data_IF_908553193824
#
_entry.id   IF_908553193824
#
_cell.length_a   1.000
_cell.length_b   1.000
_cell.length_c   1.000
_cell.angle_alpha   90.00
_cell.angle_beta   90.00
_cell.angle_gamma   90.00
#
_symmetry.space_group_name_H-M   'P 1'
#
loop_
_entity.id
_entity.type
_entity.pdbx_description
1 polymer ?
#
# COMPACT_ATOMS: atom_id res chain seq x y z
N UNK A 1 -37.03 23.08 -4.25
CA UNK A 1 -37.23 22.46 -3.79
C UNK A 1 -35.95 22.31 -4.06
N UNK A 2 -36.19 21.20 -4.05
CA UNK A 2 -35.76 20.52 -3.72
C UNK A 2 -34.65 20.17 -3.77
N UNK A 3 -34.04 20.58 -3.10
CA UNK A 3 -33.12 20.23 -3.92
C UNK A 3 -32.60 18.96 -4.18
N UNK A 4 -32.86 19.06 -4.66
CA UNK A 4 -32.80 17.93 -4.95
C UNK A 4 -31.85 17.90 -5.73
N UNK A 5 -31.07 18.20 -5.94
CA UNK A 5 -29.70 18.19 -6.76
C UNK A 5 -28.94 17.66 -5.54
N UNK A 6 -29.32 17.91 -4.05
CA UNK A 6 -28.14 17.86 -3.48
C UNK A 6 -27.50 16.22 -3.53
N UNK A 7 -26.76 15.87 -3.37
CA UNK A 7 -26.07 14.33 -3.36
C UNK A 7 -26.89 13.57 -2.86
N UNK A 8 -26.60 12.14 -3.33
CA UNK A 8 -27.08 11.24 -2.66
C UNK A 8 -27.45 11.36 -1.52
N UNK A 9 -28.92 10.48 -0.80
CA UNK A 9 -28.51 10.69 0.28
C UNK A 9 -27.86 9.64 1.34
N UNK A 10 -27.52 10.36 2.35
CA UNK A 10 -26.32 9.91 3.09
C UNK A 10 -26.88 9.91 4.56
N UNK A 11 -28.07 8.43 4.22
CA UNK A 11 -28.48 8.48 5.47
C UNK A 11 -27.43 7.91 6.95
N UNK A 12 -27.87 8.30 8.48
CA UNK A 12 -26.91 7.85 9.16
C UNK A 12 -26.32 6.47 8.88
N UNK A 13 -27.15 5.38 8.45
CA UNK A 13 -26.94 3.89 8.07
C UNK A 13 -25.76 3.71 7.15
N UNK A 14 -25.66 5.03 6.37
CA UNK A 14 -25.07 4.36 5.18
C UNK A 14 -23.73 5.02 5.49
N UNK A 15 -23.74 6.61 6.55
CA UNK A 15 -22.12 7.18 7.06
C UNK A 15 -22.04 5.80 8.15
N UNK A 16 -22.57 4.97 9.14
CA UNK A 16 -21.95 4.48 9.44
C UNK A 16 -21.65 3.04 8.71
N UNK A 17 -22.15 2.66 7.86
CA UNK A 17 -21.37 1.64 6.95
C UNK A 17 -20.41 1.74 6.06
N UNK A 18 -19.91 3.15 5.91
CA UNK A 18 -19.30 4.02 5.25
C UNK A 18 -17.91 3.78 5.95
N UNK A 19 -17.69 4.14 6.87
CA UNK A 19 -17.44 4.20 8.09
C UNK A 19 -16.33 3.36 8.22
N UNK A 20 -17.30 2.31 8.65
CA UNK A 20 -16.82 0.64 9.22
C UNK A 20 -15.90 -0.13 8.22
N UNK A 21 -16.56 0.39 6.84
CA UNK A 21 -15.59 -0.14 5.82
C UNK A 21 -14.43 0.57 6.08
N UNK A 22 -14.09 1.90 6.05
CA UNK A 22 -13.20 2.68 5.80
C UNK A 22 -12.25 2.12 7.24
N UNK A 23 -12.81 2.26 8.04
CA UNK A 23 -11.78 1.43 9.34
C UNK A 23 -11.70 0.30 9.18
N UNK A 24 -12.16 -0.43 8.58
CA UNK A 24 -11.65 -2.26 8.12
C UNK A 24 -10.67 -2.07 7.00
N UNK A 25 -10.24 -1.28 6.05
CA UNK A 25 -9.74 -1.18 5.37
C UNK A 25 -8.26 -0.52 5.91
N UNK A 26 -8.41 -0.01 6.48
CA UNK A 26 -7.26 0.80 7.60
C UNK A 26 -6.43 -0.36 8.57
N UNK A 27 -7.29 -1.03 9.11
CA UNK A 27 -6.99 -1.98 9.71
C UNK A 27 -6.36 -3.10 9.38
N UNK A 28 -6.73 -3.62 8.37
CA UNK A 28 -6.34 -4.62 7.36
C UNK A 28 -4.86 -4.01 6.54
N UNK A 29 -4.87 -2.71 6.65
CA UNK A 29 -3.49 -2.52 5.89
C UNK A 29 -2.32 -2.29 7.28
N UNK A 30 -2.69 -1.72 8.13
CA UNK A 30 -1.89 -1.86 9.38
C UNK A 30 -1.88 -3.37 9.78
N UNK A 31 -2.17 -4.60 9.77
CA UNK A 31 -1.92 -5.39 9.67
C UNK A 31 -1.05 -5.98 8.89
N UNK A 32 -1.22 -5.83 7.80
CA UNK A 32 -0.47 -6.27 6.65
C UNK A 32 0.86 -5.85 6.72
N UNK A 33 0.94 -4.24 7.47
CA UNK A 33 2.37 -3.93 7.43
C UNK A 33 2.89 -4.35 8.42
N UNK A 34 2.45 -4.55 10.01
CA UNK A 34 2.80 -5.68 10.51
C UNK A 34 3.82 -6.75 10.63
N UNK A 35 2.55 -7.51 9.36
CA UNK A 35 3.43 -8.84 9.17
C UNK A 35 4.64 -8.71 8.27
N UNK A 36 5.02 -8.06 7.30
CA UNK A 36 6.34 -7.47 6.81
C UNK A 36 7.21 -6.72 7.84
N UNK A 37 6.51 -5.85 8.54
CA UNK A 37 8.00 -5.84 9.53
C UNK A 37 8.30 -6.80 10.64
N UNK A 38 7.63 -7.46 10.69
CA UNK A 38 7.82 -8.76 11.65
C UNK A 38 9.14 -9.83 10.91
N UNK A 39 9.20 -9.69 9.68
CA UNK A 39 9.46 -10.08 8.77
C UNK A 39 8.60 -12.48 8.24
N UNK A 40 7.30 -11.71 8.76
CA UNK A 40 5.86 -13.07 8.70
C UNK A 40 6.05 -13.40 7.43
N UNK A 41 5.70 -12.53 6.72
CA UNK A 41 5.37 -12.45 5.14
C UNK A 41 6.59 -12.27 4.07
N UNK A 42 6.88 -12.91 3.54
CA UNK A 42 8.38 -12.99 2.25
C UNK A 42 7.96 -11.76 1.47
N UNK A 43 8.92 -10.71 0.89
CA UNK A 43 8.78 -9.84 0.36
C UNK A 43 8.08 -9.83 -1.15
N UNK A 44 8.57 -11.15 -1.44
CA UNK A 44 7.59 -11.61 -2.83
C UNK A 44 6.07 -12.10 -2.38
N UNK A 45 5.75 -12.50 -1.49
CA UNK A 45 4.17 -12.64 -1.04
C UNK A 45 3.90 -11.59 -0.56
N UNK A 46 4.67 -10.64 -0.41
CA UNK A 46 3.93 -9.33 0.01
C UNK A 46 3.54 -8.64 -1.01
N UNK A 47 4.40 -8.45 -2.22
CA UNK A 47 4.18 -7.98 -3.40
C UNK A 47 2.69 -7.89 -4.19
N UNK A 48 2.67 -9.46 -3.61
CA UNK A 48 1.20 -10.37 -4.46
C UNK A 48 0.07 -10.15 -3.83
N UNK A 49 0.07 -9.48 -2.53
CA UNK A 49 -0.57 -9.50 -1.36
C UNK A 49 -2.26 -8.46 -1.90
N UNK A 50 -2.95 -8.99 -1.94
CA UNK A 50 -4.69 -7.86 -1.99
C UNK A 50 -4.40 -6.58 -1.26
N UNK A 51 -3.52 -6.83 -0.15
CA UNK A 51 -3.72 -5.69 0.93
C UNK A 51 -2.77 -4.76 0.67
N UNK A 52 -1.59 -4.99 -0.29
CA UNK A 52 -0.45 -4.24 -0.66
C UNK A 52 -0.82 -3.35 -1.99
N UNK A 53 -1.85 -3.85 -2.83
CA UNK A 53 -2.04 -3.23 -3.96
C UNK A 53 -2.55 -1.35 -3.93
N UNK A 54 -3.09 -1.06 -3.18
CA UNK A 54 -3.06 0.79 -3.00
C UNK A 54 -2.10 1.38 -2.33
N UNK A 55 -1.36 0.26 -1.59
CA UNK A 55 -0.15 1.19 -0.75
C UNK A 55 0.80 1.59 -1.74
N UNK A 56 1.26 2.87 -1.83
CA UNK A 56 2.32 3.70 -2.38
C UNK A 56 3.56 2.47 -2.10
N UNK A 57 4.33 2.57 -3.08
CA UNK A 57 6.15 1.71 -3.65
C UNK A 57 6.25 2.50 -2.44
N UNK A 58 6.40 3.37 -1.88
CA UNK A 58 7.45 4.03 -0.77
C UNK A 58 7.17 3.63 0.55
N UNK A 59 5.99 3.77 0.76
CA UNK A 59 5.30 3.26 2.61
C UNK A 59 5.31 1.75 1.92
N UNK A 60 5.23 0.93 1.36
CA UNK A 60 5.62 -0.73 1.26
C UNK A 60 7.05 -0.29 1.30
N UNK A 61 8.09 -0.05 0.87
CA UNK A 61 9.08 -0.49 1.11
C UNK A 61 10.05 0.28 2.47
N UNK A 62 9.51 1.48 2.89
CA UNK A 62 9.76 1.73 4.41
C UNK A 62 9.56 0.36 5.36
N UNK A 63 8.10 -0.58 5.04
CA UNK A 63 7.32 -1.26 5.92
C UNK A 63 8.69 -2.50 6.15
N UNK A 64 9.54 -2.50 5.14
CA UNK A 64 10.97 -3.87 5.21
C UNK A 64 11.50 -3.64 6.18
N UNK A 65 11.75 -4.59 6.94
CA UNK A 65 13.11 -4.30 7.94
C UNK A 65 14.06 -3.75 7.12
N UNK A 66 14.84 -2.64 7.97
CA UNK A 66 16.23 -2.23 7.51
C UNK A 66 16.37 -1.37 6.60
N UNK A 67 15.09 -1.08 5.96
CA UNK A 67 14.78 0.37 4.87
C UNK A 67 14.09 1.22 5.40
N UNK A 68 15.22 2.51 5.65
CA UNK A 68 14.60 3.48 5.93
C UNK A 68 13.93 4.30 4.77
N UNK A 69 13.46 5.51 4.75
CA UNK A 69 12.89 6.73 3.71
C UNK A 69 14.31 6.91 2.72
N UNK A 70 15.33 6.99 2.96
CA UNK A 70 16.64 6.80 2.13
C UNK A 70 16.56 5.78 0.97
N UNK A 71 16.68 5.03 1.61
CA UNK A 71 17.24 3.52 0.59
C UNK A 71 15.96 2.97 0.04
N UNK A 72 14.79 3.49 0.65
CA UNK A 72 13.44 3.41 -0.66
C UNK A 72 13.42 4.02 -1.76
N UNK A 73 13.53 5.48 -1.61
CA UNK A 73 13.81 6.60 -2.10
C UNK A 73 15.33 5.93 -3.64
N UNK A 74 16.03 5.38 -2.47
CA UNK A 74 17.28 4.70 -3.91
C UNK A 74 16.54 3.50 -4.78
N UNK A 75 15.89 3.15 -3.86
CA UNK A 75 15.58 2.00 -4.58
C UNK A 75 14.45 2.35 -5.89
N UNK A 76 13.56 2.98 -5.17
CA UNK A 76 12.92 3.85 -6.32
C UNK A 76 13.27 4.53 -7.85
N UNK A 77 14.73 5.07 -7.19
CA UNK A 77 15.31 6.16 -8.49
C UNK A 77 15.83 5.01 -9.02
N UNK A 78 16.48 3.45 -8.33
CA UNK A 78 16.94 2.58 -9.17
C UNK A 78 16.31 1.93 -10.28
N UNK A 79 14.95 1.71 -10.00
CA UNK A 79 14.28 1.42 -10.76
C UNK A 79 12.98 2.07 -11.56
N UNK A 80 12.80 3.52 -11.69
CA UNK A 80 12.36 3.87 -11.93
C UNK A 80 10.85 4.16 -12.17
N UNK A 81 10.86 3.76 -10.44
CA UNK A 81 9.77 3.94 -10.51
C UNK A 81 9.18 5.20 -9.79
N UNK A 82 7.71 5.78 -10.34
CA UNK A 82 7.48 7.36 -9.56
C UNK A 82 6.75 7.39 -8.20
N UNK A 83 7.32 8.60 -7.79
CA UNK A 83 6.99 8.80 -6.58
C UNK A 83 5.57 8.51 -5.94
N UNK A 84 4.42 8.26 -7.06
CA UNK A 84 3.11 8.65 -6.51
C UNK A 84 2.63 6.89 -7.00
N UNK A 85 3.43 6.02 -6.98
CA UNK A 85 3.36 4.88 -7.57
C UNK A 85 2.95 3.79 -6.84
N UNK A 86 1.81 3.13 -7.27
CA UNK A 86 1.18 2.03 -6.07
C UNK A 86 1.67 0.73 -6.45
N UNK A 87 1.54 -0.51 -5.12
CA UNK A 87 2.04 -1.66 -5.77
C UNK A 87 1.19 -2.32 -6.79
N UNK A 88 0.01 -1.86 -6.75
CA UNK A 88 -0.59 -2.40 -8.20
C UNK A 88 0.05 -2.48 -9.33
N UNK A 89 0.59 -1.00 -9.57
CA UNK A 89 1.19 -0.17 -10.94
C UNK A 89 2.66 -0.78 -11.08
N UNK A 90 3.44 -1.80 -10.45
CA UNK A 90 4.54 -2.04 -10.60
C UNK A 90 4.74 -3.00 -11.81
N UNK A 91 5.42 -2.75 -12.62
CA UNK A 91 5.82 -4.00 -13.89
C UNK A 91 6.33 -5.11 -13.56
N UNK A 92 6.69 -6.16 -13.94
CA UNK A 92 7.27 -7.54 -13.62
C UNK A 92 8.64 -7.36 -13.11
N UNK A 93 9.39 -6.27 -14.05
CA UNK A 93 10.62 -6.32 -13.79
C UNK A 93 11.08 -5.36 -12.68
N UNK A 94 10.00 -4.25 -12.50
CA UNK A 94 9.94 -3.41 -11.22
C UNK A 94 10.26 -4.31 -9.86
N UNK A 95 9.09 -5.40 -9.73
CA UNK A 95 9.02 -5.94 -8.73
C UNK A 95 10.04 -6.67 -8.25
N UNK A 96 10.33 -7.40 -9.44
CA UNK A 96 11.76 -8.31 -9.35
C UNK A 96 12.99 -7.47 -9.13
N UNK A 97 13.60 -6.37 -9.56
CA UNK A 97 14.29 -5.21 -9.13
C UNK A 97 13.94 -5.42 -7.45
N UNK A 98 13.09 -5.07 -7.03
CA UNK A 98 12.99 -4.54 -5.53
C UNK A 98 12.92 -5.86 -4.67
N UNK A 99 12.87 -7.19 -5.16
CA UNK A 99 13.13 -8.28 -4.55
C UNK A 99 14.68 -8.77 -4.57
N UNK A 100 15.20 -8.15 -5.82
CA UNK A 100 16.53 -8.40 -5.54
C UNK A 100 17.21 -7.13 -5.08
N UNK A 101 17.67 -5.85 -4.89
CA UNK A 101 17.65 -5.07 -4.28
C UNK A 101 17.29 -4.82 -3.18
N UNK A 102 17.19 -5.56 -2.55
CA UNK A 102 16.49 -5.84 -1.23
C UNK A 102 16.83 -7.11 -0.55
N UNK A 103 17.05 -8.27 -1.49
CA UNK A 103 17.95 -9.24 -0.79
C UNK A 103 19.69 -8.93 -0.63
N UNK A 104 20.10 -7.66 -1.19
CA UNK A 104 21.39 -7.48 -0.84
C UNK A 104 21.94 -6.37 0.12
N UNK A 105 20.60 -5.58 0.62
CA UNK A 105 20.91 -5.42 1.91
C UNK A 105 21.49 -5.48 2.92
#
# INVERSE_FOLDING_TARGET
MENDNHLPEMTEEKRKAALERSLAARRERMEFKDLVRKGELSLADALDDDRAKRIRVHEFLMCIPGIGKAKADDIMRKLGIAENRRVQGLGSRQREGIVELVAKL
#
